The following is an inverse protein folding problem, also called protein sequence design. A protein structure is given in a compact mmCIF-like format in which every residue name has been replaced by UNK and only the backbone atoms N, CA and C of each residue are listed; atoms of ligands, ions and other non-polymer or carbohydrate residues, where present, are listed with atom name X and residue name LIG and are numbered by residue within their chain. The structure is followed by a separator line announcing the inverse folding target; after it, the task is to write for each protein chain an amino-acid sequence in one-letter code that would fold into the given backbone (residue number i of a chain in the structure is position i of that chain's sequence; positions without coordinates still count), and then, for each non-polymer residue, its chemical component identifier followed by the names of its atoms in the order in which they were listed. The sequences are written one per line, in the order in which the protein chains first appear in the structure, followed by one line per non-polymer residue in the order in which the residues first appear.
data_IF_145269096118
#
_entry.id   IF_145269096118
#
_cell.length_a   1.000
_cell.length_b   1.000
_cell.length_c   1.000
_cell.angle_alpha   90.00
_cell.angle_beta   90.00
_cell.angle_gamma   90.00
#
_symmetry.space_group_name_H-M   'P 1'
#
loop_
_entity.id
_entity.type
_entity.pdbx_description
1 polymer ?
#
# COMPACT_ATOMS: atom_id res chain seq x y z
N UNK A 1 7.18 -2.98 29.22
CA UNK A 1 5.89 -3.79 27.92
C UNK A 1 4.46 -3.02 28.21
N UNK A 2 4.72 -1.77 27.28
CA UNK A 2 3.62 -1.00 26.98
C UNK A 2 2.92 -1.73 26.04
N UNK A 3 1.23 -1.98 26.44
CA UNK A 3 0.06 -2.81 25.76
C UNK A 3 -0.22 -1.68 24.59
N UNK A 4 -0.02 -2.57 23.19
CA UNK A 4 -0.71 -1.89 22.04
C UNK A 4 -1.75 -1.48 21.75
N UNK A 5 -2.29 -0.55 21.39
CA UNK A 5 -3.80 0.46 21.82
C UNK A 5 -4.56 -0.69 20.88
N UNK A 6 -4.56 -1.57 20.17
CA UNK A 6 -5.15 -1.95 19.32
C UNK A 6 -4.91 -3.42 19.47
N UNK A 7 -5.93 -4.13 19.90
CA UNK A 7 -6.90 -5.22 19.67
C UNK A 7 -7.24 -5.42 18.70
N UNK A 8 -7.15 -5.92 17.44
CA UNK A 8 -7.95 -6.38 16.31
C UNK A 8 -9.04 -7.08 16.39
N UNK A 9 -10.24 -6.04 16.73
CA UNK A 9 -11.43 -6.85 16.93
C UNK A 9 -12.07 -7.85 15.85
N UNK A 10 -11.24 -9.48 16.18
CA UNK A 10 -11.80 -10.51 15.86
C UNK A 10 -13.44 -10.53 15.81
N UNK A 11 -13.84 -9.58 15.14
CA UNK A 11 -15.41 -9.59 14.70
C UNK A 11 -15.38 -9.90 13.36
N UNK A 12 -16.17 -10.74 13.07
CA UNK A 12 -16.58 -11.01 11.46
C UNK A 12 -17.42 -9.50 11.05
N UNK A 13 -16.66 -8.63 10.20
CA UNK A 13 -17.49 -7.32 9.56
C UNK A 13 -18.65 -8.32 8.73
N UNK A 14 -19.86 -8.31 8.50
CA UNK A 14 -20.43 -9.04 7.88
C UNK A 14 -20.31 -7.92 6.32
N UNK A 15 -20.11 -8.70 5.48
CA UNK A 15 -19.55 -8.63 3.52
C UNK A 15 -20.99 -7.68 3.67
N UNK A 16 -21.13 -6.71 2.90
CA UNK A 16 -21.95 -5.84 2.19
C UNK A 16 -22.91 -7.00 1.53
N UNK A 17 -24.31 -6.68 2.19
CA UNK A 17 -25.38 -6.91 1.75
C UNK A 17 -26.21 -6.57 0.34
N UNK A 18 -25.96 -6.39 -0.66
CA UNK A 18 -25.86 -5.96 -2.25
C UNK A 18 -25.14 -4.79 -2.43
N UNK A 19 -25.20 -4.35 -3.16
CA UNK A 19 -24.29 -3.09 -3.93
C UNK A 19 -24.09 -1.70 -3.66
N UNK A 20 -25.18 -1.48 -2.31
CA UNK A 20 -25.10 0.24 -2.12
C UNK A 20 -25.25 0.26 -0.45
N UNK A 21 -24.89 1.60 -0.37
CA UNK A 21 -24.71 1.93 0.67
C UNK A 21 -24.54 3.38 1.21
N UNK A 22 -24.43 3.72 2.39
CA UNK A 22 -25.17 5.15 2.81
C UNK A 22 -23.71 6.24 3.79
N UNK A 23 -23.41 7.15 2.87
CA UNK A 23 -22.14 7.31 3.22
C UNK A 23 -21.92 9.12 3.14
N UNK A 24 -21.24 10.27 3.63
CA UNK A 24 -21.14 11.09 3.07
C UNK A 24 -20.02 11.60 4.34
N UNK A 25 -18.81 12.41 3.81
CA UNK A 25 -17.95 12.99 4.70
C UNK A 25 -18.01 14.35 3.99
N UNK A 26 -17.68 15.52 4.84
CA UNK A 26 -17.98 16.86 4.59
C UNK A 26 -17.22 17.72 5.87
N UNK A 27 -17.00 18.94 5.82
CA UNK A 27 -16.14 19.87 6.30
C UNK A 27 -17.07 20.18 7.56
N UNK A 28 -18.43 20.51 7.31
CA UNK A 28 -19.18 20.43 8.34
C UNK A 28 -19.82 19.18 9.54
N UNK A 29 -19.46 18.24 9.30
CA UNK A 29 -19.94 17.44 10.30
C UNK A 29 -18.65 17.35 11.78
N UNK A 30 -19.38 17.50 12.40
CA UNK A 30 -18.39 17.32 13.80
C UNK A 30 -17.24 16.00 13.91
N UNK A 31 -17.72 15.41 13.26
CA UNK A 31 -16.38 14.56 13.20
C UNK A 31 -15.44 14.34 12.14
N UNK A 32 -15.56 15.47 11.40
CA UNK A 32 -14.50 15.75 10.35
C UNK A 32 -13.16 15.95 11.15
N UNK A 33 -11.88 15.29 9.84
CA UNK A 33 -10.48 15.05 10.35
C UNK A 33 -10.59 14.16 11.01
N UNK A 34 -11.14 14.07 12.37
CA UNK A 34 -11.39 13.06 13.70
C UNK A 34 -10.84 11.55 13.33
N UNK A 35 -10.32 10.84 11.91
CA UNK A 35 -10.61 9.89 11.30
C UNK A 35 -8.53 9.60 10.92
N UNK A 36 -8.17 11.04 11.38
CA UNK A 36 -6.55 11.28 10.54
C UNK A 36 -5.80 11.42 12.29
N UNK A 37 -6.37 10.73 13.34
CA UNK A 37 -5.69 10.59 14.44
C UNK A 37 -5.51 8.89 15.33
N UNK A 38 -5.05 8.83 15.39
CA UNK A 38 -4.26 6.91 16.04
C UNK A 38 -4.31 5.81 15.36
N UNK A 39 -4.44 6.30 13.78
CA UNK A 39 -4.49 5.43 12.72
C UNK A 39 -3.29 4.21 12.79
N UNK A 40 -2.98 3.12 12.60
CA UNK A 40 -2.09 2.33 12.75
C UNK A 40 -2.66 1.84 10.97
N UNK A 41 -1.77 2.39 9.61
CA UNK A 41 -2.01 2.30 8.85
C UNK A 41 -0.77 2.01 7.62
N UNK A 42 -1.01 0.63 6.51
CA UNK A 42 -0.30 0.61 6.09
C UNK A 42 0.23 1.37 4.63
N UNK A 43 0.67 1.31 4.20
CA UNK A 43 1.50 2.11 2.77
C UNK A 43 1.82 1.02 2.27
N UNK A 44 0.97 0.99 0.84
CA UNK A 44 1.63 -0.12 -0.05
C UNK A 44 2.32 0.83 -0.66
N UNK A 45 3.23 -0.47 -1.83
CA UNK A 45 4.06 0.44 -2.43
C UNK A 45 3.66 1.48 -3.66
N UNK A 46 2.67 1.49 -4.14
CA UNK A 46 1.62 2.55 -4.73
C UNK A 46 1.75 3.59 -3.88
N UNK A 47 1.02 3.41 -2.35
CA UNK A 47 0.97 4.34 -1.59
C UNK A 47 2.09 5.37 -1.61
N UNK A 48 3.23 4.39 -1.58
CA UNK A 48 4.52 5.41 -1.41
C UNK A 48 5.02 6.08 -2.73
N UNK A 49 4.44 5.60 -3.53
CA UNK A 49 4.86 6.41 -5.10
C UNK A 49 3.76 7.67 -5.04
N UNK A 50 2.59 7.50 -4.69
CA UNK A 50 1.85 8.50 -4.77
C UNK A 50 2.72 9.80 -3.58
N UNK A 51 2.82 9.58 -2.08
CA UNK A 51 3.14 10.19 -1.25
C UNK A 51 4.37 10.84 -1.63
N UNK A 52 5.08 10.37 -2.26
CA UNK A 52 6.93 10.29 -1.83
C UNK A 52 6.65 11.61 -3.10
N UNK A 53 5.91 11.61 -3.92
CA UNK A 53 5.69 12.46 -5.42
C UNK A 53 4.90 13.46 -5.19
N UNK A 54 3.75 13.89 -4.30
CA UNK A 54 2.92 14.81 -3.81
C UNK A 54 3.94 15.27 -3.16
N UNK A 55 4.92 15.24 -1.84
CA UNK A 55 5.46 15.83 -1.31
C UNK A 55 6.96 16.33 -2.12
N UNK A 56 6.90 15.39 -3.67
CA UNK A 56 8.22 16.15 -3.46
C UNK A 56 9.91 15.77 -3.39
N UNK A 57 9.81 14.53 -2.90
CA UNK A 57 10.93 14.23 -2.29
C UNK A 57 11.08 12.46 -2.72
N UNK A 58 12.31 12.30 -2.19
CA UNK A 58 12.88 10.85 -2.87
C UNK A 58 12.66 10.07 -1.72
N UNK A 59 12.23 8.50 -2.09
CA UNK A 59 11.87 7.50 -1.48
C UNK A 59 12.63 7.03 0.09
N UNK A 60 13.87 7.27 0.06
CA UNK A 60 14.87 7.04 0.91
C UNK A 60 14.06 8.41 2.15
N UNK A 61 14.56 9.33 1.88
CA UNK A 61 13.80 10.58 2.74
C UNK A 61 12.33 10.26 3.19
N UNK A 62 11.42 9.62 2.19
CA UNK A 62 10.04 9.74 2.57
C UNK A 62 9.40 8.70 3.26
N UNK A 63 10.52 7.53 3.47
CA UNK A 63 10.79 6.15 3.90
C UNK A 63 11.47 6.54 5.97
N UNK A 64 12.12 7.52 6.06
CA UNK A 64 12.89 7.45 6.93
C UNK A 64 11.99 8.84 7.79
N UNK A 65 11.23 9.68 7.03
CA UNK A 65 10.55 10.77 7.52
C UNK A 65 9.38 10.69 8.25
N UNK A 66 8.55 9.68 7.42
CA UNK A 66 7.09 9.64 7.52
C UNK A 66 6.95 7.92 7.52
N UNK A 67 7.51 7.43 7.77
CA UNK A 67 7.50 5.62 8.08
C UNK A 67 7.89 5.36 8.90
N UNK A 68 7.42 4.16 9.75
CA UNK A 68 8.22 3.10 10.63
C UNK A 68 7.71 1.68 9.67
N UNK A 69 8.68 1.14 10.35
CA UNK A 69 8.63 -0.42 9.76
C UNK A 69 8.26 -1.38 10.96
N UNK A 70 6.96 -2.33 10.45
CA UNK A 70 7.13 -3.53 11.87
C UNK A 70 6.05 -4.72 11.02
N UNK A 71 6.20 -5.85 11.56
CA UNK A 71 5.85 -7.22 11.82
C UNK A 71 4.22 -7.06 11.74
N UNK A 72 3.48 -7.39 10.86
CA UNK A 72 1.83 -7.45 11.21
C UNK A 72 1.25 -8.51 10.31
N UNK A 73 0.50 -8.60 9.92
CA UNK A 73 0.03 -10.00 9.09
C UNK A 73 0.36 -10.50 8.50
N UNK A 74 1.48 -10.22 7.62
CA UNK A 74 2.72 -10.81 7.50
C UNK A 74 3.92 -10.72 8.03
N UNK A 75 4.22 -11.99 8.84
CA UNK A 75 5.25 -12.27 10.47
C UNK A 75 6.23 -12.30 9.56
N UNK A 76 6.73 -12.16 8.02
CA UNK A 76 7.94 -13.03 7.29
C UNK A 76 8.69 -11.75 6.37
N UNK A 77 8.05 -10.74 6.35
CA UNK A 77 8.41 -9.47 5.62
C UNK A 77 7.30 -7.89 6.14
N UNK A 78 8.44 -6.89 6.64
CA UNK A 78 8.13 -6.06 7.11
C UNK A 78 6.94 -4.96 6.33
N UNK A 79 5.77 -4.49 6.89
CA UNK A 79 4.83 -3.65 6.86
C UNK A 79 5.71 -2.24 6.56
N UNK A 80 5.24 -1.42 5.57
CA UNK A 80 5.82 -0.17 5.78
C UNK A 80 4.31 0.65 6.15
N UNK A 81 4.07 1.47 7.27
CA UNK A 81 3.76 2.46 8.43
C UNK A 81 3.86 3.69 8.21
N UNK A 82 2.48 4.16 7.84
CA UNK A 82 2.46 5.46 8.25
C UNK A 82 2.91 6.20 9.68
N UNK A 83 3.47 6.90 9.54
CA UNK A 83 4.20 7.60 11.03
C UNK A 83 3.52 8.68 11.75
N UNK A 84 2.68 8.32 12.73
CA UNK A 84 1.87 9.74 13.23
C UNK A 84 2.63 10.75 13.94
N UNK A 85 1.94 11.38 14.74
CA UNK A 85 3.42 12.20 15.47
C UNK A 85 3.30 11.53 17.30
N UNK A 86 4.14 11.93 17.48
CA UNK A 86 4.53 12.19 18.92
C UNK A 86 3.85 12.36 19.94
N UNK A 87 2.99 13.39 19.41
CA UNK A 87 1.72 14.25 20.30
C UNK A 87 0.82 13.54 20.89
N UNK A 88 0.70 13.92 21.94
CA UNK A 88 -0.99 13.79 22.64
C UNK A 88 -1.86 12.90 21.76
N UNK A 89 -2.19 13.92 21.00
CA UNK A 89 -2.80 13.79 19.66
C UNK A 89 -3.16 12.98 18.64
N UNK A 90 -1.63 12.12 19.29
CA UNK A 90 -1.30 11.32 17.35
C UNK A 90 -1.44 11.39 15.93
N UNK A 91 -1.58 12.81 15.68
CA UNK A 91 -2.34 13.30 14.51
C UNK A 91 -1.49 12.54 13.29
N UNK A 92 -2.11 12.51 12.26
CA UNK A 92 -1.43 12.43 10.84
C UNK A 92 -0.68 13.42 10.66
N UNK A 93 0.88 13.48 9.89
CA UNK A 93 1.45 14.66 9.95
C UNK A 93 1.23 15.71 8.64
N UNK A 94 0.07 15.22 8.05
CA UNK A 94 -0.27 16.43 6.78
C UNK A 94 -1.69 16.64 7.00
N UNK A 95 -1.92 16.71 8.20
CA UNK A 95 -3.33 17.21 8.92
C UNK A 95 -3.01 18.69 9.82
N UNK A 96 -4.15 19.69 8.67
CA UNK A 96 -4.20 20.99 9.54
C UNK A 96 -5.39 21.23 9.89
N UNK A 97 -5.40 22.15 10.48
CA UNK A 97 -6.75 22.60 10.88
C UNK A 97 -8.08 22.86 9.38
N UNK A 98 -7.64 23.09 8.69
CA UNK A 98 -8.20 23.09 7.28
C UNK A 98 -8.84 21.75 6.83
N UNK A 99 -7.80 20.32 7.28
CA UNK A 99 -7.83 19.64 6.70
C UNK A 99 -6.67 18.67 6.35
N UNK A 100 -6.95 17.67 5.63
CA UNK A 100 -5.71 17.07 5.00
C UNK A 100 -4.95 17.62 3.80
N UNK A 101 -3.66 17.55 3.98
CA UNK A 101 -3.00 18.28 2.77
C UNK A 101 -2.27 17.61 1.75
N UNK A 102 -2.87 16.33 1.92
CA UNK A 102 -2.55 15.01 0.93
C UNK A 102 -3.96 14.97 0.27
N UNK A 103 -4.94 14.99 0.98
CA UNK A 103 -6.11 14.62 0.50
C UNK A 103 -6.12 14.23 -1.27
N UNK A 104 -5.76 14.37 -1.92
CA UNK A 104 -5.72 14.12 -3.54
C UNK A 104 -4.90 12.66 -4.09
N UNK A 105 -3.86 12.76 -3.17
CA UNK A 105 -2.93 11.67 -3.21
C UNK A 105 -3.20 10.86 -1.68
N UNK A 106 -3.92 10.68 -0.75
CA UNK A 106 -4.01 9.65 0.48
C UNK A 106 -3.76 8.47 -0.02
N UNK A 107 -3.35 7.44 1.08
CA UNK A 107 -3.35 6.32 1.13
C UNK A 107 -4.15 5.80 0.70
N UNK A 108 -4.30 4.73 -0.27
CA UNK A 108 -6.06 3.42 0.26
C UNK A 108 -6.56 3.51 1.12
N UNK A 109 -5.82 3.12 2.19
CA UNK A 109 -6.59 3.17 3.60
C UNK A 109 -7.48 4.02 3.87
N UNK A 110 -7.38 5.36 3.81
CA UNK A 110 -7.77 6.34 3.73
C UNK A 110 -9.03 6.72 2.51
N UNK A 111 -8.48 6.09 1.53
CA UNK A 111 -9.51 6.15 0.24
C UNK A 111 -10.09 5.57 0.29
N UNK A 112 -10.63 4.16 0.96
CA UNK A 112 -11.43 3.38 0.55
C UNK A 112 -12.41 3.29 1.82
N UNK A 113 -12.32 4.06 2.96
CA UNK A 113 -13.40 4.35 4.02
C UNK A 113 -14.57 4.91 3.55
N UNK A 114 -15.71 4.72 3.82
CA UNK A 114 -15.89 3.19 4.39
C UNK A 114 -15.76 2.17 3.80
N UNK A 115 -15.87 1.94 2.24
CA UNK A 115 -15.61 0.69 1.76
C UNK A 115 -14.46 0.08 1.87
N UNK A 116 -14.15 -1.08 2.38
CA UNK A 116 -12.92 -1.56 2.69
C UNK A 116 -12.86 -3.15 1.65
N UNK A 117 -12.02 -3.29 1.17
CA UNK A 117 -11.93 -4.58 0.02
C UNK A 117 -11.19 -5.46 0.73
N UNK A 118 -11.99 -6.51 0.60
CA UNK A 118 -10.80 -7.67 0.69
C UNK A 118 -11.12 -8.76 -0.79
N UNK A 119 -9.52 -9.65 -0.76
CA UNK A 119 -9.34 -10.13 -2.32
C UNK A 119 -9.19 -11.47 -1.82
N UNK A 120 -9.50 -12.31 -2.22
CA UNK A 120 -9.14 -13.68 -2.00
C UNK A 120 -8.16 -14.35 -2.48
N UNK A 121 -6.84 -14.90 -1.79
CA UNK A 121 -5.82 -15.05 -2.23
C UNK A 121 -5.43 -16.47 -2.88
N UNK A 122 -6.73 -17.06 -3.03
CA UNK A 122 -7.10 -18.60 -3.54
C UNK A 122 -7.47 -18.52 -5.36
N UNK A 123 -6.79 -18.74 -5.92
CA UNK A 123 -7.29 -19.21 -7.49
C UNK A 123 -6.08 -18.60 -8.55
N UNK A 124 -5.78 -18.56 -9.63
CA UNK A 124 -5.34 -18.31 -10.84
C UNK A 124 -6.00 -16.67 -10.80
N UNK A 125 -5.29 -15.80 -11.76
CA UNK A 125 -5.63 -14.13 -11.02
C UNK A 125 -6.59 -14.05 -12.21
N UNK A 126 -7.71 -15.10 -12.53
CA UNK A 126 -9.15 -15.15 -13.39
C UNK A 126 -10.64 -15.37 -12.38
N UNK A 127 -9.67 -16.14 -10.88
CA UNK A 127 -11.18 -16.17 -10.31
C UNK A 127 -10.64 -15.43 -8.83
N UNK A 128 -9.89 -14.12 -9.25
CA UNK A 128 -10.14 -13.13 -7.85
C UNK A 128 -11.65 -12.53 -7.36
N UNK A 129 -12.29 -13.16 -6.60
CA UNK A 129 -13.49 -12.79 -6.00
C UNK A 129 -13.00 -11.70 -5.10
N UNK A 130 -13.37 -10.44 -5.36
CA UNK A 130 -13.64 -9.04 -4.58
C UNK A 130 -14.86 -9.08 -3.81
N UNK A 131 -14.13 -9.14 -2.19
CA UNK A 131 -15.56 -8.88 -1.29
C UNK A 131 -15.21 -7.67 -0.71
N UNK A 132 -16.62 -6.92 -0.74
CA UNK A 132 -16.64 -5.56 0.20
C UNK A 132 -17.43 -5.46 1.42
N UNK A 133 -16.49 -4.46 2.62
CA UNK A 133 -17.50 -4.57 3.51
C UNK A 133 -17.51 -2.97 4.00
N UNK A 134 -18.48 -2.90 4.84
CA UNK A 134 -18.24 -1.13 5.42
C UNK A 134 -17.89 -1.29 6.53
N UNK A 135 -16.72 -0.53 6.40
CA UNK A 135 -16.35 -0.08 8.02
C UNK A 135 -16.86 1.36 8.97
N UNK A 136 -17.25 0.28 10.15
CA UNK A 136 -18.42 1.23 10.62
C UNK A 136 -17.50 1.87 12.40
N UNK A 137 -16.90 3.11 12.37
CA UNK A 137 -16.42 3.93 13.49
C UNK A 137 -17.23 4.83 13.98
N UNK A 138 -17.57 4.78 15.29
CA UNK A 138 -18.46 5.06 16.19
C UNK A 138 -18.55 6.88 16.39
N UNK A 139 -16.89 7.19 15.99
CA UNK A 139 -17.11 8.39 15.88
C UNK A 139 -17.47 9.03 14.67
N UNK A 140 -17.43 8.31 13.50
CA UNK A 140 -17.77 8.30 12.11
C UNK A 140 -19.34 8.93 11.87
N UNK A 141 -19.91 10.01 11.83
CA UNK A 141 -20.86 11.12 11.50
C UNK A 141 -21.44 10.46 10.47
N UNK A 142 -20.29 10.33 9.40
CA UNK A 142 -21.05 10.31 8.12
C UNK A 142 -21.54 9.47 7.37
N UNK A 143 -21.72 7.90 8.69
CA UNK A 143 -22.68 7.06 8.16
C UNK A 143 -23.90 7.12 8.50
N UNK A 144 -24.18 8.31 9.43
CA UNK A 144 -26.08 8.59 9.52
C UNK A 144 -26.60 9.69 8.39
N UNK A 145 -25.61 10.22 7.14
CA UNK A 145 -25.77 11.16 5.75
C UNK A 145 -26.62 10.20 4.89
N UNK A 146 -27.45 10.85 4.24
CA UNK A 146 -28.55 10.30 3.34
C UNK A 146 -27.88 10.10 1.94
N UNK A 147 -26.80 10.79 1.32
CA UNK A 147 -26.23 10.46 0.11
C UNK A 147 -26.00 8.60 0.10
N UNK A 148 -26.61 8.17 -0.82
CA UNK A 148 -26.42 6.84 -1.16
C UNK A 148 -25.56 6.71 -2.60
N UNK A 149 -24.47 5.24 -2.18
CA UNK A 149 -23.47 5.37 -3.35
C UNK A 149 -23.62 3.44 -3.66
N UNK A 150 -24.03 3.74 -4.76
CA UNK A 150 -23.00 1.93 -5.33
C UNK A 150 -21.33 1.68 -5.26
N UNK A 151 -21.19 0.12 -4.71
CA UNK A 151 -19.85 0.24 -4.77
C UNK A 151 -18.86 1.00 -5.97
N UNK A 152 -19.48 0.86 -7.15
CA UNK A 152 -19.14 1.08 -8.55
C UNK A 152 -19.01 2.88 -8.74
N UNK A 153 -20.01 3.41 -8.14
CA UNK A 153 -19.67 4.79 -7.91
C UNK A 153 -18.74 5.14 -6.80
N UNK A 154 -18.62 4.82 -5.89
CA UNK A 154 -17.63 4.81 -4.39
C UNK A 154 -16.27 5.26 -5.35
N UNK A 155 -15.93 3.44 -6.02
CA UNK A 155 -14.70 3.51 -6.41
C UNK A 155 -14.52 4.37 -6.93
N UNK A 156 -15.38 4.67 -8.21
CA UNK A 156 -14.46 5.98 -9.45
C UNK A 156 -15.02 7.05 -8.71
N UNK A 157 -15.57 7.80 -8.00
CA UNK A 157 -15.87 9.24 -7.12
C UNK A 157 -14.14 9.13 -6.32
N UNK A 158 -13.56 8.18 -5.70
CA UNK A 158 -12.41 7.95 -4.65
C UNK A 158 -11.40 7.82 -5.64
N UNK A 159 -11.23 7.50 -7.23
CA UNK A 159 -10.19 6.77 -7.33
C UNK A 159 -9.68 5.55 -7.02
N UNK A 160 -10.46 4.80 -6.78
CA UNK A 160 -10.00 3.49 -6.26
C UNK A 160 -9.18 2.44 -7.40
N UNK A 161 -9.97 2.74 -8.24
CA UNK A 161 -9.58 1.42 -9.47
C UNK A 161 -8.02 1.20 -9.30
N UNK A 162 -7.47 2.51 -9.97
CA UNK A 162 -5.67 1.96 -9.98
C UNK A 162 -4.93 1.67 -8.69
N UNK A 163 -5.80 2.53 -7.55
CA UNK A 163 -4.89 1.69 -6.53
C UNK A 163 -5.23 0.22 -6.28
N UNK A 164 -6.54 -0.09 -6.50
CA UNK A 164 -6.87 -1.86 -6.92
C UNK A 164 -6.12 -2.26 -7.17
N UNK A 165 -5.71 -1.77 -8.86
CA UNK A 165 -5.02 -2.68 -9.63
C UNK A 165 -3.38 -3.07 -9.23
N UNK A 166 -2.48 -1.39 -8.75
CA UNK A 166 -1.32 -1.55 -8.38
C UNK A 166 -1.20 -2.32 -6.78
N UNK A 167 -1.93 -2.98 -5.93
CA UNK A 167 -2.75 -3.53 -4.77
C UNK A 167 -3.01 -4.90 -5.15
N UNK A 168 -3.36 -5.06 -6.69
CA UNK A 168 -3.74 -6.89 -6.74
C UNK A 168 -2.29 -7.35 -7.18
N UNK A 169 -1.14 -6.65 -7.63
CA UNK A 169 0.46 -6.64 -8.16
C UNK A 169 1.21 -7.22 -6.87
N UNK A 170 0.85 -6.32 -5.87
CA UNK A 170 1.28 -6.44 -4.60
C UNK A 170 0.89 -7.58 -3.71
N UNK A 171 -0.37 -7.84 -3.71
CA UNK A 171 -0.76 -9.41 -2.99
C UNK A 171 0.01 -10.39 -3.64
N UNK A 172 0.83 -10.66 -5.06
CA UNK A 172 1.03 -11.48 -5.63
C UNK A 172 2.84 -11.72 -4.55
N UNK A 173 3.21 -10.98 -4.42
CA UNK A 173 4.88 -10.33 -4.33
C UNK A 173 4.62 -10.66 -2.40
N UNK A 174 3.58 -10.02 -1.61
CA UNK A 174 3.57 -10.88 -0.78
C UNK A 174 2.98 -11.93 -0.18
N UNK A 175 2.39 -12.86 -1.23
CA UNK A 175 1.92 -14.02 -0.91
C UNK A 175 3.63 -14.72 -1.20
N UNK A 176 4.83 -14.42 -2.17
CA UNK A 176 5.68 -15.14 -2.03
C UNK A 176 6.42 -14.77 -0.88
N UNK A 177 6.29 -13.80 0.14
CA UNK A 177 6.63 -13.33 1.07
C UNK A 177 6.71 -13.91 2.27
N UNK A 178 5.22 -14.48 1.98
CA UNK A 178 4.50 -15.25 3.53
C UNK A 178 4.89 -17.19 3.20
N UNK A 179 5.34 -17.45 2.41
CA UNK A 179 6.11 -18.54 1.68
C UNK A 179 7.51 -18.66 2.29
N UNK A 180 8.16 -17.49 3.26
CA UNK A 180 9.12 -17.11 3.95
C UNK A 180 10.75 -17.51 3.20
N UNK A 181 10.52 -17.30 2.22
CA UNK A 181 12.01 -17.51 1.02
C UNK A 181 13.16 -16.70 1.54
N UNK A 182 13.10 -16.68 2.84
CA UNK A 182 14.60 -15.68 3.42
C UNK A 182 15.73 -16.19 3.72
N UNK A 183 15.50 -18.19 3.71
CA UNK A 183 16.21 -18.76 4.23
C UNK A 183 16.51 -18.96 5.85
N UNK A 184 17.57 -19.31 5.97
CA UNK A 184 18.13 -19.32 7.35
C UNK A 184 18.52 -18.25 8.18
N UNK A 185 18.96 -16.91 7.40
CA UNK A 185 19.09 -15.55 8.02
C UNK A 185 17.61 -14.98 7.97
N UNK A 186 16.39 -15.35 7.71
CA UNK A 186 15.37 -14.75 8.17
C UNK A 186 15.31 -13.37 8.24
N UNK A 187 14.93 -12.64 9.06
CA UNK A 187 14.40 -10.74 8.90
C UNK A 187 16.41 -10.62 8.74
N UNK A 188 17.25 -11.05 8.40
CA UNK A 188 18.74 -10.41 8.42
C UNK A 188 19.32 -10.70 7.17
N UNK A 189 18.33 -11.60 6.03
CA UNK A 189 19.09 -11.63 4.81
C UNK A 189 18.84 -10.76 3.87
N UNK A 190 19.59 -11.20 2.74
CA UNK A 190 20.39 -9.88 1.90
C UNK A 190 19.13 -9.96 1.16
N UNK A 191 18.49 -11.15 0.79
CA UNK A 191 17.54 -11.27 -0.01
C UNK A 191 16.21 -10.22 0.22
N UNK A 192 15.73 -10.67 1.64
CA UNK A 192 14.62 -9.39 1.81
C UNK A 192 15.36 -8.49 1.85
N UNK A 193 16.31 -7.37 2.29
CA UNK A 193 16.64 -6.04 2.10
C UNK A 193 16.87 -5.91 0.87
N UNK A 194 17.03 -6.45 -0.19
CA UNK A 194 17.06 -6.62 -2.10
C UNK A 194 15.10 -6.49 -1.97
N UNK A 195 14.73 -7.18 -1.73
CA UNK A 195 13.16 -7.16 -1.81
C UNK A 195 12.69 -5.91 -1.33
N UNK A 196 12.82 -5.65 -0.22
CA UNK A 196 12.65 -4.12 0.69
C UNK A 196 12.77 -3.22 -0.55
N UNK A 197 13.86 -2.84 -0.63
CA UNK A 197 14.61 -1.86 -1.99
C UNK A 197 13.45 -1.90 -3.01
N UNK A 198 13.64 -2.71 -3.79
CA UNK A 198 12.41 -3.46 -4.86
C UNK A 198 11.29 -2.62 -5.04
N UNK A 199 10.61 -2.58 -3.98
CA UNK A 199 8.97 -2.96 -3.12
C UNK A 199 9.11 -1.65 -2.62
N UNK A 200 10.10 -0.73 -1.86
CA UNK A 200 9.13 0.11 -1.17
C UNK A 200 10.64 1.71 -1.80
N UNK A 201 12.01 1.37 -1.76
CA UNK A 201 12.71 2.14 -2.01
C UNK A 201 12.86 2.01 -3.60
N UNK A 202 12.36 3.09 -4.64
CA UNK A 202 12.76 2.87 -6.21
C UNK A 202 13.09 3.71 -6.60
N UNK A 203 13.82 5.07 -5.68
CA UNK A 203 14.98 5.70 -6.09
C UNK A 203 16.21 4.99 -6.01
N UNK A 204 16.37 4.13 -4.98
CA UNK A 204 17.65 3.00 -4.62
C UNK A 204 17.76 2.02 -5.60
N UNK A 205 16.56 1.13 -6.00
CA UNK A 205 16.23 0.67 -7.06
C UNK A 205 16.71 1.04 -8.24
N UNK A 206 16.16 1.81 -8.55
CA UNK A 206 16.57 3.02 -9.91
C UNK A 206 18.13 2.54 -9.91
N UNK A 207 18.88 3.68 -8.83
CA UNK A 207 20.28 3.46 -8.92
C UNK A 207 21.08 2.12 -9.03
N UNK A 208 20.26 0.85 -8.55
CA UNK A 208 20.98 -0.11 -8.15
C UNK A 208 20.82 -0.73 -9.62
N UNK A 209 19.70 -0.91 -10.23
CA UNK A 209 19.79 -1.22 -11.76
C UNK A 209 20.64 -0.57 -12.53
N UNK A 210 20.87 0.83 -12.45
CA UNK A 210 21.69 1.98 -13.53
C UNK A 210 23.14 1.05 -13.33
N UNK A 211 23.72 1.18 -11.91
CA UNK A 211 25.04 1.17 -11.26
C UNK A 211 25.33 -0.31 -11.17
N UNK A 212 24.70 -1.16 -10.43
CA UNK A 212 25.52 -2.51 -10.62
C UNK A 212 25.20 -3.30 -11.97
N UNK A 213 25.76 -4.49 -11.99
CA UNK A 213 25.87 -4.88 -13.18
C UNK A 213 24.30 -5.98 -13.56
N UNK A 214 23.32 -5.46 -13.23
CA UNK A 214 21.84 -5.43 -13.70
C UNK A 214 21.61 -5.56 -15.06
N UNK A 215 21.39 -4.41 -15.47
CA UNK A 215 21.77 -4.62 -17.25
C UNK A 215 22.36 -5.08 -17.85
N UNK A 216 24.10 -5.90 -17.62
CA UNK A 216 24.65 -7.17 -17.73
C UNK A 216 24.19 -8.13 -17.85
N UNK A 217 23.42 -8.82 -16.76
CA UNK A 217 23.00 -9.52 -16.67
C UNK A 217 21.29 -10.36 -16.77
N UNK A 218 20.64 -8.72 -17.76
CA UNK A 218 19.21 -8.99 -17.98
C UNK A 218 18.77 -8.95 -19.38
N UNK A 219 18.29 -9.66 -19.85
CA UNK A 219 17.83 -9.15 -21.30
C UNK A 219 16.61 -8.10 -20.83
N UNK A 220 16.68 -6.58 -21.25
CA UNK A 220 16.08 -5.56 -21.03
C UNK A 220 16.13 -4.47 -22.49
N UNK A 221 15.11 -4.20 -22.99
CA UNK A 221 15.25 -3.80 -24.18
C UNK A 221 15.46 -2.09 -23.70
N UNK A 222 15.88 -1.21 -24.87
CA UNK A 222 16.28 0.15 -24.29
C UNK A 222 14.95 0.70 -24.04
N UNK A 223 14.04 0.63 -24.72
CA UNK A 223 12.67 1.36 -24.76
C UNK A 223 12.40 1.05 -23.04
N UNK A 224 12.30 -0.54 -23.00
CA UNK A 224 12.00 -0.66 -21.16
C UNK A 224 12.68 -0.20 -20.27
N UNK A 225 13.94 -0.07 -20.48
CA UNK A 225 14.98 0.93 -19.56
C UNK A 225 14.47 2.51 -19.56
N UNK A 226 14.49 2.72 -20.61
CA UNK A 226 13.64 4.11 -20.77
C UNK A 226 12.50 4.44 -20.04
N UNK A 227 11.34 3.78 -20.35
CA UNK A 227 10.17 3.77 -19.22
C UNK A 227 10.25 3.41 -18.10
N UNK A 228 11.26 2.60 -17.51
CA UNK A 228 11.33 2.20 -16.07
C UNK A 228 12.10 3.33 -15.24
N UNK A 229 12.93 4.09 -16.16
CA UNK A 229 13.58 5.17 -15.84
C UNK A 229 12.93 6.33 -15.48
N UNK A 230 11.84 6.59 -16.18
CA UNK A 230 10.89 7.38 -16.60
C UNK A 230 9.46 7.70 -15.64
N UNK A 231 9.19 6.40 -15.16
CA UNK A 231 7.81 6.21 -14.72
C UNK A 231 8.18 5.34 -13.27
N UNK A 232 8.32 6.25 -12.50
CA UNK A 232 7.76 4.62 -10.83
C UNK A 232 7.46 3.87 -10.50
N UNK A 233 5.90 4.10 -11.16
CA UNK A 233 4.73 2.88 -10.89
C UNK A 233 5.25 1.98 -12.01
N UNK A 234 6.34 1.97 -13.47
CA UNK A 234 6.14 0.99 -14.60
C UNK A 234 7.74 0.33 -13.71
N UNK A 235 8.67 1.64 -12.57
CA UNK A 235 9.56 1.48 -12.09
C UNK A 235 9.19 -0.01 -10.95
N UNK A 236 8.05 -0.12 -10.45
CA UNK A 236 7.16 -0.67 -9.03
C UNK A 236 7.01 -2.08 -9.67
N UNK A 237 6.34 -1.53 -11.33
CA UNK A 237 6.10 -2.74 -11.89
C UNK A 237 6.97 -4.09 -12.08
N UNK A 238 8.43 -3.18 -12.70
CA UNK A 238 9.52 -4.28 -12.87
C UNK A 238 10.37 -4.91 -11.46
N UNK A 239 10.47 -3.97 -10.50
CA UNK A 239 10.27 -4.41 -9.17
C UNK A 239 9.79 -5.63 -9.06
N UNK A 240 8.73 -5.94 -8.61
CA UNK A 240 7.82 -7.03 -8.27
C UNK A 240 8.35 -8.08 -9.26
N UNK A 241 8.32 -7.80 -10.70
CA UNK A 241 8.70 -8.98 -11.88
C UNK A 241 9.98 -9.20 -11.21
N UNK A 242 11.16 -8.09 -10.97
CA UNK A 242 12.18 -9.02 -10.61
C UNK A 242 12.35 -9.68 -9.15
N UNK A 243 11.31 -9.31 -8.29
CA UNK A 243 11.48 -9.86 -7.06
C UNK A 243 10.98 -11.28 -7.05
N UNK A 244 9.86 -11.26 -7.86
CA UNK A 244 9.13 -12.77 -8.08
C UNK A 244 10.35 -13.78 -8.83
N UNK A 245 11.51 -12.94 -9.89
CA UNK A 245 12.53 -13.74 -10.79
C UNK A 245 13.42 -14.45 -9.42
N UNK A 246 13.82 -13.58 -8.58
CA UNK A 246 14.88 -13.00 -8.00
C UNK A 246 14.87 -14.52 -6.26
N UNK A 247 13.38 -14.59 -5.90
CA UNK A 247 13.34 -15.32 -4.94
C UNK A 247 12.73 -16.69 -5.38
N UNK A 248 12.07 -16.91 -6.81
CA UNK A 248 11.68 -18.42 -7.24
C UNK A 248 11.78 -18.80 -7.91
N UNK A 249 13.06 -18.68 -8.99
CA UNK A 249 13.77 -18.64 -10.27
C UNK A 249 12.48 -18.17 -11.35
N UNK A 250 11.38 -17.69 -11.25
CA UNK A 250 10.76 -18.13 -11.87
C UNK A 250 10.06 -17.01 -12.34
N UNK A 251 9.64 -16.45 -13.51
CA UNK A 251 9.13 -14.56 -13.95
C UNK A 251 9.32 -14.68 -15.16
N UNK A 252 8.82 -13.17 -15.46
CA UNK A 252 9.24 -12.74 -16.75
C UNK A 252 10.29 -11.89 -17.42
N UNK A 253 11.47 -12.19 -16.34
CA UNK A 253 12.65 -11.81 -16.71
C UNK A 253 13.84 -13.27 -17.39
N UNK A 254 14.43 -12.63 -18.03
CA UNK A 254 15.63 -13.33 -18.75
C UNK A 254 16.69 -13.31 -18.80
N UNK A 255 17.48 -13.92 -18.16
CA UNK A 255 19.06 -14.03 -18.28
C UNK A 255 19.93 -13.93 -19.27
N UNK A 256 20.69 -12.89 -19.65
CA UNK A 256 21.82 -12.99 -20.91
C UNK A 256 22.13 -14.04 -20.40
N UNK A 257 22.41 -14.92 -21.44
CA UNK A 257 23.47 -16.58 -21.71
C UNK A 257 24.76 -16.22 -21.63
#
# INVERSE_FOLDING_TARGET
MKELPHKVQNGHRPMLEGDTFRFECRPDLKCFTRCCRNADMYLYPYDIIRLKNRLGVPSERFLEQHTFTAFRDNPYFPSVMLKMSDTDSNACPFLTDEGCTIYEDRPISCRTYPLERAVARAGTNADRIDCYFIARHSYCLGHNQFRQWTVEDWIENQQIREYNEMNNLWVEIDTIFRNKPWGEQAINSPALKMSFMACFNLDRFKNFIRESTFLSRFEVTPEKIEQIMNSDVELMKFGFKWVKFFLTGKGPLEQKK
#
